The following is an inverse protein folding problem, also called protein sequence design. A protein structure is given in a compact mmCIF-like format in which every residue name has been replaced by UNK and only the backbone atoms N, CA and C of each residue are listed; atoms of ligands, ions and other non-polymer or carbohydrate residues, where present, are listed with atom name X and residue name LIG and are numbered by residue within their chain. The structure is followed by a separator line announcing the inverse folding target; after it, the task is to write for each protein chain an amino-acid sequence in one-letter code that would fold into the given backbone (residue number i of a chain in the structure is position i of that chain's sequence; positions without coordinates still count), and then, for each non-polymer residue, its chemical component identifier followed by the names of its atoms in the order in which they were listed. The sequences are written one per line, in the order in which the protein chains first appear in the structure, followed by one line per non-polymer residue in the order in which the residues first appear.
data_IF_623553505943
#
_entry.id   IF_623553505943
#
_cell.length_a   1.000
_cell.length_b   1.000
_cell.length_c   1.000
_cell.angle_alpha   90.00
_cell.angle_beta   90.00
_cell.angle_gamma   90.00
#
_symmetry.space_group_name_H-M   'P 1'
#
loop_
_entity.id
_entity.type
_entity.pdbx_description
1 polymer ?
#
# COMPACT_ATOMS: atom_id res chain seq x y z
N UNK A 1 8.13 13.62 -8.81
CA UNK A 1 6.76 13.75 -8.45
C UNK A 1 6.31 12.77 -9.58
N UNK A 2 5.22 12.21 -8.87
CA UNK A 2 4.56 11.28 -9.90
C UNK A 2 3.59 11.76 -11.11
N UNK A 3 3.75 11.00 -12.26
CA UNK A 3 3.18 12.13 -13.33
C UNK A 3 2.17 11.90 -13.85
N UNK A 4 0.73 12.10 -12.43
CA UNK A 4 -0.72 12.09 -12.74
C UNK A 4 -1.37 13.23 -11.86
N UNK A 5 -2.11 13.66 -12.66
CA UNK A 5 -3.42 14.74 -12.09
C UNK A 5 -3.99 14.44 -10.60
N UNK A 6 -4.84 13.34 -10.90
CA UNK A 6 -5.40 12.21 -10.02
C UNK A 6 -5.30 11.39 -10.02
N UNK A 7 -5.63 10.46 -9.08
CA UNK A 7 -5.14 9.05 -9.02
C UNK A 7 -6.42 8.44 -7.96
N UNK A 8 -7.06 6.99 -8.27
CA UNK A 8 -8.24 6.88 -7.39
C UNK A 8 -7.71 5.49 -7.06
N UNK A 9 -7.96 5.05 -5.97
CA UNK A 9 -7.34 3.68 -5.20
C UNK A 9 -8.91 2.97 -4.83
N UNK A 10 -9.01 1.49 -5.56
CA UNK A 10 -9.81 0.67 -4.61
C UNK A 10 -9.29 -0.70 -4.12
N UNK A 11 -9.48 -0.86 -3.38
CA UNK A 11 -9.00 -1.75 -1.93
C UNK A 11 -9.74 -3.28 -2.22
N UNK A 12 -8.83 -4.12 -2.73
CA UNK A 12 -9.79 -5.19 -3.03
C UNK A 12 -9.35 -6.67 -1.95
N UNK A 13 -8.53 -6.39 -1.15
CA UNK A 13 -7.82 -7.20 0.18
C UNK A 13 -6.86 -6.49 0.75
N UNK A 14 -7.42 -6.90 2.02
CA UNK A 14 -6.04 -5.90 3.02
C UNK A 14 -5.64 -7.18 4.09
N UNK A 15 -4.62 -7.38 4.60
CA UNK A 15 -4.51 -8.56 5.36
C UNK A 15 -3.43 -7.85 6.59
N UNK A 16 -3.48 -8.57 7.78
CA UNK A 16 -2.92 -7.89 9.03
C UNK A 16 -2.43 -8.40 9.77
N UNK A 17 -1.24 -8.75 10.23
CA UNK A 17 -0.24 -9.62 11.47
C UNK A 17 0.58 -8.59 12.27
N UNK A 18 0.28 -9.02 13.63
CA UNK A 18 1.21 -8.78 14.30
C UNK A 18 2.95 -8.76 14.22
N UNK A 19 3.90 -8.32 14.20
CA UNK A 19 5.42 -9.01 14.42
C UNK A 19 5.78 -9.36 15.37
N UNK A 20 6.84 -9.92 16.03
CA UNK A 20 7.65 -10.14 17.25
C UNK A 20 8.02 -8.86 17.96
N UNK A 21 8.34 -8.16 16.77
CA UNK A 21 8.98 -6.44 17.65
C UNK A 21 7.51 -5.79 17.74
N UNK A 22 6.11 -5.60 18.01
CA UNK A 22 5.35 -5.83 18.23
C UNK A 22 5.19 -3.80 17.32
N UNK A 23 5.05 -4.37 16.03
CA UNK A 23 4.79 -3.77 14.77
C UNK A 23 3.34 -4.25 14.30
N UNK A 24 3.49 -3.60 13.34
CA UNK A 24 1.74 -4.13 12.37
C UNK A 24 2.11 -4.38 10.79
N UNK A 25 2.58 -5.25 10.41
CA UNK A 25 2.80 -5.63 9.00
C UNK A 25 1.31 -5.60 8.65
N UNK A 26 1.02 -4.38 7.32
CA UNK A 26 -0.28 -4.73 6.45
C UNK A 26 0.44 -4.89 4.75
N UNK A 27 -0.19 -6.07 4.25
CA UNK A 27 -0.56 -6.48 3.18
C UNK A 27 -1.41 -6.07 2.46
N UNK A 28 -1.62 -4.76 1.11
CA UNK A 28 -2.80 -4.48 0.34
C UNK A 28 -2.53 -4.98 -0.82
N UNK A 29 -3.80 -5.64 -1.52
CA UNK A 29 -3.76 -5.77 -2.86
C UNK A 29 -5.15 -5.20 -3.21
N UNK A 30 -5.05 -4.46 -4.69
CA UNK A 30 -6.17 -3.33 -4.97
C UNK A 30 -6.13 -3.49 -6.62
N UNK A 31 -6.70 -2.29 -6.94
CA UNK A 31 -6.72 -1.89 -8.10
C UNK A 31 -6.48 -0.29 -7.89
N UNK A 32 -5.97 0.19 -9.20
CA UNK A 32 -5.57 1.63 -9.49
C UNK A 32 -6.23 2.00 -10.87
N UNK A 33 -6.05 3.66 -10.76
CA UNK A 33 -6.47 4.39 -12.12
C UNK A 33 -6.01 6.05 -11.77
N UNK A 34 -4.74 6.39 -12.41
CA UNK A 34 -4.50 7.21 -12.85
C UNK A 34 -5.05 8.11 -13.79
N UNK A 35 -5.58 9.25 -13.31
CA UNK A 35 -6.40 10.50 -14.84
C UNK A 35 -7.33 8.93 -15.25
N UNK A 36 -6.97 9.32 -16.96
CA UNK A 36 -7.89 8.30 -17.55
C UNK A 36 -7.41 7.34 -18.13
N UNK A 37 -6.00 6.71 -17.88
CA UNK A 37 -4.97 5.52 -17.70
C UNK A 37 -6.35 4.17 -17.51
N UNK A 38 -5.54 3.23 -18.34
CA UNK A 38 -6.34 1.83 -17.73
C UNK A 38 -6.32 1.86 -16.24
N UNK A 39 -6.80 1.03 -15.83
CA UNK A 39 -6.89 0.52 -14.31
C UNK A 39 -5.76 -0.85 -14.43
N UNK A 40 -4.83 -0.16 -13.07
CA UNK A 40 -3.91 -1.57 -12.91
C UNK A 40 -3.87 -2.10 -11.48
N UNK A 41 -3.61 -3.68 -11.64
CA UNK A 41 -3.77 -3.77 -10.33
C UNK A 41 -2.52 -2.82 -9.47
N UNK A 42 -2.52 -3.47 -8.08
CA UNK A 42 -1.35 -3.12 -7.48
C UNK A 42 -0.97 -4.14 -6.09
N UNK A 43 -0.19 -4.24 -5.71
CA UNK A 43 0.21 -4.60 -4.50
C UNK A 43 1.10 -3.48 -3.37
N UNK A 44 0.53 -3.40 -2.24
CA UNK A 44 1.44 -2.06 -1.36
C UNK A 44 1.53 -3.18 -0.14
N UNK A 45 2.78 -2.69 0.67
CA UNK A 45 3.15 -3.38 2.16
C UNK A 45 3.64 -2.14 2.95
N UNK A 46 3.27 -2.25 4.23
CA UNK A 46 3.14 -1.43 5.23
C UNK A 46 4.00 -2.04 6.43
N UNK A 47 5.36 -1.59 7.06
CA UNK A 47 5.47 -2.08 8.64
C UNK A 47 5.30 -0.70 9.51
N UNK A 48 4.07 -1.21 10.06
CA UNK A 48 3.52 -0.14 11.28
C UNK A 48 4.33 -0.18 12.49
N UNK A 49 4.82 0.87 13.04
CA UNK A 49 5.57 1.08 14.76
C UNK A 49 4.97 1.76 15.50
N UNK A 50 4.33 1.51 16.25
CA UNK A 50 4.52 2.45 17.46
C UNK A 50 5.60 3.27 18.58
N UNK A 51 4.87 4.85 17.82
CA UNK A 51 6.18 5.47 18.48
C UNK A 51 5.90 6.76 19.20
N UNK A 52 6.42 6.82 20.84
CA UNK A 52 5.50 7.92 21.75
C UNK A 52 4.13 7.78 21.58
N UNK A 53 3.25 6.97 21.59
CA UNK A 53 1.65 6.71 21.41
C UNK A 53 1.08 6.79 20.07
N UNK A 54 2.01 6.96 19.18
CA UNK A 54 1.37 7.01 18.08
C UNK A 54 1.84 5.70 16.80
N UNK A 55 0.94 5.36 16.12
CA UNK A 55 1.46 4.41 15.09
C UNK A 55 2.26 5.75 13.52
N UNK A 56 3.43 4.93 13.29
CA UNK A 56 3.83 5.17 12.17
C UNK A 56 4.13 4.45 11.29
N UNK A 57 4.59 4.80 10.08
CA UNK A 57 4.74 3.68 8.77
C UNK A 57 6.25 3.76 8.46
N UNK A 58 7.13 2.76 8.83
CA UNK A 58 8.51 2.78 8.81
C UNK A 58 8.92 2.26 7.51
N UNK A 59 8.04 1.22 6.92
CA UNK A 59 8.48 0.74 5.75
C UNK A 59 7.35 0.39 4.52
N UNK A 60 7.84 1.35 3.84
CA UNK A 60 6.75 0.97 2.59
C UNK A 60 7.13 0.45 1.53
N UNK A 61 6.59 -0.85 0.64
CA UNK A 61 6.80 -0.91 -0.62
C UNK A 61 5.72 -1.38 -1.41
N UNK A 62 5.66 -0.32 -2.60
CA UNK A 62 4.69 -0.36 -3.59
C UNK A 62 5.16 -1.45 -4.99
N UNK A 63 4.54 -1.79 -5.68
CA UNK A 63 4.90 -2.51 -6.87
C UNK A 63 3.06 -2.38 -7.44
N UNK A 64 3.72 -2.20 -9.00
CA UNK A 64 2.29 -2.77 -10.01
C UNK A 64 2.08 -4.02 -10.36
N UNK A 65 1.28 -4.63 -10.93
CA UNK A 65 0.69 -6.00 -11.40
C UNK A 65 1.22 -6.01 -12.66
N UNK A 66 1.78 -5.22 -13.35
CA UNK A 66 1.70 -5.83 -14.66
C UNK A 66 2.66 -7.03 -14.83
N UNK A 67 1.92 -7.62 -15.83
CA UNK A 67 2.43 -9.00 -16.84
C UNK A 67 3.73 -9.02 -17.14
N UNK A 68 4.68 -9.87 -16.68
CA UNK A 68 6.00 -10.11 -16.65
C UNK A 68 5.81 -10.74 -18.62
#
# INVERSE_FOLDING_TARGET
SLPFQKIQHSITAQDHQPTPDSCILSMVVGQLKADDDQVLGFQQTFLLKSFHGAWVCTNEVFRLALHN
#
